data_IF_119037650559
#
_entry.id   IF_119037650559
#
_cell.length_a   1.000
_cell.length_b   1.000
_cell.length_c   1.000
_cell.angle_alpha   90.00
_cell.angle_beta   90.00
_cell.angle_gamma   90.00
#
_symmetry.space_group_name_H-M   'P 1'
#
loop_
_entity.id
_entity.type
_entity.pdbx_description
1 polymer ?
#
# COMPACT_ATOMS: atom_id res chain seq x y z
N UNK A 1 11.69 15.93 26.71
CA UNK A 1 10.70 17.16 26.59
C UNK A 1 9.80 17.85 25.49
N UNK A 2 8.64 18.25 25.48
CA UNK A 2 8.12 18.75 24.64
C UNK A 2 8.75 19.65 24.19
N UNK A 3 9.78 20.72 24.69
CA UNK A 3 10.32 21.38 23.83
C UNK A 3 11.69 21.16 23.55
N UNK A 4 12.15 19.63 23.13
CA UNK A 4 13.35 18.71 22.50
C UNK A 4 12.29 18.49 20.82
N UNK A 5 11.27 18.57 20.90
CA UNK A 5 10.05 17.89 19.76
C UNK A 5 10.39 18.63 18.64
N UNK A 6 10.08 19.95 19.27
CA UNK A 6 9.41 21.30 18.73
C UNK A 6 10.82 21.67 17.56
N UNK A 7 12.02 21.33 18.02
CA UNK A 7 13.49 21.78 16.89
C UNK A 7 13.61 20.25 15.89
N UNK A 8 12.79 19.35 15.99
CA UNK A 8 13.25 18.46 15.28
C UNK A 8 13.06 18.52 13.89
N UNK A 9 14.31 18.19 13.15
CA UNK A 9 14.39 18.85 11.82
C UNK A 9 13.36 18.72 10.83
N UNK A 10 12.52 17.41 11.23
CA UNK A 10 11.39 16.90 10.40
C UNK A 10 10.24 17.20 10.71
N UNK A 11 9.81 17.69 12.07
CA UNK A 11 8.57 18.09 12.30
C UNK A 11 8.08 18.94 11.67
N UNK A 12 7.02 19.12 11.06
CA UNK A 12 5.99 20.01 10.07
C UNK A 12 4.83 20.16 10.86
N UNK A 13 4.29 20.04 11.97
CA UNK A 13 2.90 20.15 12.47
C UNK A 13 2.96 19.66 13.87
N UNK A 14 2.58 20.34 15.19
CA UNK A 14 1.84 19.60 16.34
C UNK A 14 0.88 20.70 16.72
N UNK A 15 -0.06 19.92 17.58
CA UNK A 15 -0.85 20.29 18.39
C UNK A 15 -1.10 19.73 19.79
N UNK A 16 -1.35 20.54 20.99
CA UNK A 16 -1.28 20.71 21.92
C UNK A 16 -3.14 19.85 22.50
N UNK A 17 -2.97 18.67 23.22
CA UNK A 17 -4.15 18.17 23.59
C UNK A 17 -4.82 18.86 25.07
N UNK A 18 -5.96 18.85 24.67
CA UNK A 18 -6.43 19.03 26.58
C UNK A 18 -6.22 18.74 27.97
N UNK A 19 -5.30 17.24 27.69
CA UNK A 19 -4.68 16.30 28.11
C UNK A 19 -2.83 17.04 28.58
N UNK A 20 -2.74 17.93 27.84
CA UNK A 20 -1.47 18.80 27.61
C UNK A 20 -0.58 17.69 26.97
N UNK A 21 -0.85 16.39 26.28
CA UNK A 21 -0.20 16.04 25.18
C UNK A 21 0.05 16.72 23.89
N UNK A 22 0.58 16.17 23.18
CA UNK A 22 1.46 16.85 21.68
C UNK A 22 1.22 15.56 21.13
N UNK A 23 0.52 16.15 20.13
CA UNK A 23 0.53 15.23 18.92
C UNK A 23 1.51 15.73 17.59
N UNK A 24 2.63 15.28 17.22
CA UNK A 24 3.62 15.79 16.58
C UNK A 24 3.44 15.23 14.78
N UNK A 25 3.54 15.92 13.97
CA UNK A 25 3.82 15.33 12.74
C UNK A 25 4.75 15.62 12.01
N UNK A 26 5.88 14.29 12.12
CA UNK A 26 6.89 14.03 11.53
C UNK A 26 7.03 13.71 9.66
N UNK A 27 7.41 14.13 9.19
CA UNK A 27 7.61 14.41 7.89
C UNK A 27 9.20 14.58 7.37
N UNK A 28 9.68 13.55 7.00
CA UNK A 28 11.12 14.14 5.98
C UNK A 28 10.87 14.31 4.92
N UNK A 29 10.36 13.60 4.21
CA UNK A 29 9.79 13.78 2.42
C UNK A 29 8.84 14.53 2.34
N UNK A 30 7.97 15.57 3.18
CA UNK A 30 7.47 16.57 2.60
C UNK A 30 6.11 15.91 1.67
N UNK A 31 5.53 14.82 1.86
CA UNK A 31 4.37 14.44 1.29
C UNK A 31 3.22 14.58 2.25
N UNK A 32 2.97 14.66 3.15
CA UNK A 32 2.12 14.60 4.41
C UNK A 32 1.60 15.95 3.55
N UNK A 33 -0.03 15.99 4.02
CA UNK A 33 -0.65 17.16 4.03
C UNK A 33 -1.67 17.07 5.22
N UNK A 34 -2.19 18.18 5.59
CA UNK A 34 -3.04 17.86 6.38
C UNK A 34 -4.35 19.29 6.32
N UNK A 35 -5.34 18.81 5.79
CA UNK A 35 -6.62 19.50 5.69
C UNK A 35 -7.81 19.38 6.82
N UNK A 36 -8.08 20.46 7.16
CA UNK A 36 -9.45 20.78 7.88
C UNK A 36 -10.71 21.10 7.41
N UNK A 37 -11.73 20.04 7.96
CA UNK A 37 -12.95 20.28 6.89
C UNK A 37 -14.25 20.21 8.19
N UNK A 38 -15.47 20.34 7.65
CA UNK A 38 -16.66 19.96 8.43
C UNK A 38 -16.79 18.60 8.57
N UNK A 39 -16.66 17.93 9.29
CA UNK A 39 -17.22 16.31 9.62
C UNK A 39 -18.38 15.93 8.59
N UNK A 40 -17.81 15.04 7.79
CA UNK A 40 -18.67 14.61 6.77
C UNK A 40 -18.34 15.22 5.34
N UNK A 41 -17.97 16.75 5.67
CA UNK A 41 -17.79 17.02 3.86
C UNK A 41 -16.52 16.83 3.41
N UNK A 42 -16.61 15.84 2.85
CA UNK A 42 -14.62 14.97 2.63
C UNK A 42 -14.47 15.52 1.09
N UNK A 43 -15.48 16.14 0.14
CA UNK A 43 -15.59 16.11 -1.24
C UNK A 43 -14.56 17.17 -1.66
N UNK A 44 -14.34 17.96 -0.89
CA UNK A 44 -13.28 18.81 -1.07
C UNK A 44 -11.95 18.59 -1.20
N UNK A 45 -11.93 17.22 -0.51
CA UNK A 45 -10.69 16.52 -0.83
C UNK A 45 -10.53 15.73 -1.76
N UNK A 46 -9.90 16.50 -2.97
CA UNK A 46 -9.57 15.75 -4.02
C UNK A 46 -9.45 14.53 -4.13
N UNK A 47 -8.35 14.06 -3.42
CA UNK A 47 -7.53 12.78 -3.27
C UNK A 47 -8.21 11.99 -2.06
N UNK A 48 -9.11 12.20 -0.99
CA UNK A 48 -10.06 11.47 -0.58
C UNK A 48 -11.33 10.97 -1.73
N UNK A 49 -11.89 11.83 -2.38
CA UNK A 49 -13.05 11.93 -3.55
C UNK A 49 -12.75 10.69 -4.88
N UNK A 50 -11.63 10.93 -4.82
CA UNK A 50 -11.45 9.50 -6.03
C UNK A 50 -10.90 8.60 -5.31
N UNK A 51 -10.58 8.23 -4.26
CA UNK A 51 -10.50 6.62 -3.31
C UNK A 51 -11.53 6.06 -3.69
N UNK A 52 -10.70 4.65 -4.05
CA UNK A 52 -11.34 2.87 -4.57
C UNK A 52 -11.99 2.69 -2.82
N UNK A 53 -13.23 1.92 -2.93
CA UNK A 53 -13.38 1.14 -1.66
C UNK A 53 -12.19 0.77 -0.71
N UNK A 54 -12.85 0.73 0.52
CA UNK A 54 -11.75 0.28 1.76
C UNK A 54 -11.34 -1.07 1.66
N UNK A 55 -10.59 -1.89 1.69
CA UNK A 55 -10.23 -3.19 1.39
C UNK A 55 -10.97 -4.32 2.30
N UNK A 56 -11.39 -4.24 3.64
CA UNK A 56 -11.92 -5.17 4.43
C UNK A 56 -13.47 -4.23 4.36
N UNK A 57 -13.97 -3.65 3.71
CA UNK A 57 -15.48 -3.36 3.48
C UNK A 57 -15.81 -4.31 2.75
N UNK A 58 -17.62 -4.76 2.83
CA UNK A 58 -18.22 -5.14 1.73
C UNK A 58 -18.44 -4.19 0.95
N UNK A 59 -18.44 -3.24 0.20
CA UNK A 59 -18.05 -2.62 -0.78
C UNK A 59 -16.88 -2.87 -1.60
N UNK A 60 -16.15 -3.59 -1.05
CA UNK A 60 -14.64 -4.15 -2.04
C UNK A 60 -15.00 -5.65 -2.64
N UNK A 61 -15.72 -5.66 -3.91
CA UNK A 61 -15.40 -7.22 -3.85
C UNK A 61 -14.35 -7.84 -5.63
N UNK A 62 -14.48 -8.89 -5.78
CA UNK A 62 -13.35 -9.23 -6.96
C UNK A 62 -14.34 -8.55 -7.92
N UNK A 63 -15.89 -8.66 -8.34
CA UNK A 63 -16.92 -7.96 -9.13
C UNK A 63 -16.33 -6.16 -9.48
N UNK A 64 -16.51 -5.69 -8.28
CA UNK A 64 -16.22 -4.59 -8.52
C UNK A 64 -14.61 -3.92 -8.59
N UNK A 65 -13.62 -4.61 -8.12
CA UNK A 65 -12.30 -4.85 -9.19
C UNK A 65 -11.91 -5.24 -9.96
N UNK A 66 -12.67 -5.69 -10.51
CA UNK A 66 -13.20 -6.36 -12.05
C UNK A 66 -13.24 -5.42 -13.10
N UNK A 67 -14.19 -4.77 -12.50
CA UNK A 67 -14.89 -3.63 -13.59
C UNK A 67 -13.85 -2.32 -13.40
N UNK A 68 -13.43 -1.96 -12.61
CA UNK A 68 -12.69 -1.15 -11.84
C UNK A 68 -11.33 -0.98 -12.80
N UNK A 69 -10.55 -2.36 -13.05
CA UNK A 69 -9.16 -2.92 -13.67
C UNK A 69 -9.26 -3.27 -15.43
N UNK A 70 -10.68 -2.93 -15.56
CA UNK A 70 -11.44 -3.34 -16.92
C UNK A 70 -11.51 -1.62 -17.81
N UNK A 71 -11.86 -0.72 -16.85
CA UNK A 71 -11.88 0.18 -17.14
C UNK A 71 -10.86 1.43 -17.66
N UNK A 72 -9.20 0.29 -17.82
CA UNK A 72 -8.43 1.11 -18.16
C UNK A 72 -7.10 0.22 -18.79
N UNK A 73 -6.99 0.42 -19.76
CA UNK A 73 -5.46 -0.18 -20.18
C UNK A 73 -4.13 -0.38 -19.39
N UNK A 74 -4.37 0.78 -18.23
CA UNK A 74 -2.54 0.50 -17.50
C UNK A 74 -2.39 -1.02 -17.25
N UNK A 75 -1.31 -1.24 -16.81
CA UNK A 75 -0.76 -2.10 -16.31
C UNK A 75 -1.72 -2.12 -14.62
N UNK A 76 -1.44 -3.47 -14.74
CA UNK A 76 -2.33 -3.69 -13.14
C UNK A 76 -1.87 -3.17 -12.25
N UNK A 77 -0.76 -3.27 -12.00
CA UNK A 77 0.25 -2.76 -10.85
C UNK A 77 -0.03 -1.05 -10.55
N UNK A 78 -0.16 -0.62 -11.71
CA UNK A 78 -0.38 0.92 -12.17
C UNK A 78 -1.50 1.44 -11.70
N UNK A 79 -2.80 0.40 -11.81
CA UNK A 79 -3.43 0.71 -11.26
C UNK A 79 -4.08 0.72 -10.23
N UNK A 80 -3.47 -0.56 -9.11
CA UNK A 80 -3.60 -0.82 -7.71
C UNK A 80 -2.95 0.52 -6.97
N UNK A 81 -1.95 0.91 -7.36
CA UNK A 81 -1.28 2.16 -6.97
C UNK A 81 -2.35 3.65 -7.12
N UNK A 82 -3.09 3.50 -7.90
CA UNK A 82 -3.45 5.10 -8.19
C UNK A 82 -5.07 5.17 -7.48
N UNK A 83 -4.97 4.27 -6.24
CA UNK A 83 -5.95 4.20 -4.79
C UNK A 83 -6.98 4.28 -5.76
N UNK A 84 -7.71 4.02 -6.77
CA UNK A 84 -8.96 4.16 -7.53
C UNK A 84 -9.62 2.52 -7.48
N UNK A 85 -8.80 1.87 -7.90
CA UNK A 85 -9.83 0.46 -7.73
C UNK A 85 -10.04 0.12 -6.60
N UNK A 86 -9.40 0.29 -5.50
CA UNK A 86 -9.09 0.34 -4.49
C UNK A 86 -8.30 0.99 -3.23
N UNK A 87 -8.22 1.19 -2.33
CA UNK A 87 -7.77 2.50 -1.34
C UNK A 87 -6.84 1.63 -0.36
N UNK A 88 -5.45 2.46 0.34
CA UNK A 88 -4.87 2.12 0.91
C UNK A 88 -3.54 1.14 0.59
N UNK A 89 -3.91 1.01 -1.00
CA UNK A 89 -2.65 -0.16 -1.43
C UNK A 89 -1.53 0.67 -1.74
N UNK A 90 -0.35 0.58 -1.44
CA UNK A 90 0.77 0.57 -1.29
C UNK A 90 1.49 -0.33 -2.36
N UNK A 91 3.04 0.17 -2.35
CA UNK A 91 4.19 -0.49 -3.50
C UNK A 91 4.28 -2.16 -2.96
N UNK A 92 4.29 -1.84 -1.55
CA UNK A 92 4.92 -3.21 -1.08
C UNK A 92 3.47 -4.53 -0.96
N UNK A 93 2.28 -3.58 -0.89
CA UNK A 93 1.47 -4.41 -0.63
C UNK A 93 0.76 -5.32 -1.98
N UNK A 94 0.80 -3.97 -3.12
CA UNK A 94 0.80 -4.54 -4.52
C UNK A 94 1.55 -5.59 -5.31
N UNK A 95 2.90 -5.83 -4.73
CA UNK A 95 3.71 -6.62 -5.55
C UNK A 95 3.68 -7.80 -4.53
N UNK A 96 3.14 -7.26 -3.31
CA UNK A 96 3.17 -9.01 -2.13
C UNK A 96 1.58 -10.05 -2.50
N UNK A 97 0.35 -9.03 -2.79
CA UNK A 97 -0.63 -9.26 -3.59
C UNK A 97 -1.16 -10.34 -4.73
N UNK A 98 -0.32 -8.95 -5.91
CA UNK A 98 0.46 -9.92 -7.62
C UNK A 98 0.94 -11.44 -7.33
N UNK A 99 1.78 -11.41 -6.12
CA UNK A 99 2.48 -12.66 -6.22
C UNK A 99 1.48 -13.38 -5.38
N UNK A 100 0.82 -13.16 -4.45
CA UNK A 100 -0.46 -14.02 -4.11
C UNK A 100 -1.48 -14.37 -4.79
N UNK A 101 -1.92 -13.45 -5.74
CA UNK A 101 -2.66 -13.54 -6.86
C UNK A 101 -2.02 -14.47 -8.15
N UNK A 102 -0.66 -14.95 -8.39
CA UNK A 102 -0.07 -15.36 -9.75
C UNK A 102 -0.22 -14.90 -10.90
N UNK A 103 -0.45 -13.09 -10.51
CA UNK A 103 -0.88 -12.06 -11.58
C UNK A 103 0.57 -11.05 -12.19
N UNK A 104 0.94 -11.22 -12.78
CA UNK A 104 2.06 -10.41 -13.27
C UNK A 104 1.45 -9.16 -13.29
N UNK A 105 2.41 -8.26 -12.67
CA UNK A 105 2.31 -7.20 -12.41
C UNK A 105 2.22 -5.83 -13.62
N UNK A 106 2.79 -6.24 -14.73
CA UNK A 106 2.47 -5.36 -15.99
C UNK A 106 1.56 -6.07 -17.30
N UNK A 107 0.78 -7.21 -16.76
CA UNK A 107 -1.04 -7.47 -17.04
C UNK A 107 -1.73 -5.92 -17.60
N UNK A 108 -2.15 -5.95 -18.65
CA UNK A 108 -3.29 -4.89 -18.82
C UNK A 108 -4.66 -5.36 -18.70
N UNK A 109 -5.22 -6.43 -18.19
CA UNK A 109 -6.12 -6.98 -18.63
C UNK A 109 -6.40 -8.38 -17.18
N UNK A 110 -7.61 -8.12 -16.48
CA UNK A 110 -7.31 -9.42 -15.70
C UNK A 110 -8.56 -9.96 -15.60
N UNK A 111 -8.83 -11.39 -15.96
CA UNK A 111 -10.28 -11.55 -15.68
C UNK A 111 -10.98 -11.65 -14.58
N UNK A 112 -12.32 -12.06 -14.71
CA UNK A 112 -13.56 -11.50 -13.85
C UNK A 112 -12.49 -12.89 -12.44
N UNK A 113 -12.33 -14.17 -13.03
CA UNK A 113 -11.76 -15.09 -11.51
C UNK A 113 -10.45 -14.58 -11.11
N UNK A 114 -9.58 -14.04 -12.01
CA UNK A 114 -8.38 -13.56 -11.17
C UNK A 114 -8.54 -12.19 -10.67
N UNK A 115 -9.39 -11.48 -10.84
CA UNK A 115 -9.49 -10.39 -9.99
C UNK A 115 -10.17 -10.64 -8.02
N UNK A 116 -11.20 -11.72 -8.67
CA UNK A 116 -12.13 -12.04 -7.03
C UNK A 116 -10.45 -12.97 -6.49
N UNK A 117 -9.55 -13.81 -7.13
CA UNK A 117 -8.38 -13.78 -6.55
C UNK A 117 -7.28 -13.00 -5.92
N UNK A 118 -7.43 -11.66 -6.71
CA UNK A 118 -6.39 -10.54 -6.10
C UNK A 118 -6.64 -10.04 -5.12
N UNK A 119 -8.79 -9.65 -5.19
CA UNK A 119 -9.40 -9.16 -4.19
C UNK A 119 -8.58 -10.07 -2.54
N UNK A 120 -8.64 -10.96 -2.74
CA UNK A 120 -8.56 -11.73 -1.33
C UNK A 120 -7.47 -11.57 -1.14
N UNK A 121 -6.15 -11.87 -2.48
CA UNK A 121 -5.22 -11.28 -2.25
C UNK A 121 -4.51 -10.55 -1.81
N UNK A 122 -5.35 -9.03 -1.81
CA UNK A 122 -5.28 -7.76 -1.74
C UNK A 122 -5.23 -7.80 0.05
N UNK A 123 -6.77 -8.31 0.74
CA UNK A 123 -7.01 -8.33 2.13
C UNK A 123 -5.90 -9.02 2.64
N UNK A 124 -5.16 -10.37 2.17
CA UNK A 124 -4.28 -11.03 3.26
C UNK A 124 -2.81 -10.43 3.07
N UNK A 125 -2.65 -9.75 2.21
CA UNK A 125 -1.65 -8.80 2.04
C UNK A 125 -1.39 -7.77 3.30
N UNK A 126 -2.49 -7.14 3.17
CA UNK A 126 -2.69 -5.40 3.86
C UNK A 126 -2.94 -6.73 5.25
N UNK A 127 -3.54 -7.14 5.70
CA UNK A 127 -3.81 -8.40 6.91
C UNK A 127 -2.43 -8.64 7.30
N UNK A 128 -1.69 -8.81 7.00
CA UNK A 128 -0.19 -9.08 7.55
C UNK A 128 0.37 -7.93 7.84
N UNK A 129 0.54 -6.87 6.87
CA UNK A 129 0.83 -5.51 7.47
C UNK A 129 0.26 -5.04 9.01
N UNK A 130 -1.39 -5.09 9.05
CA UNK A 130 -1.72 -4.87 10.04
C UNK A 130 -1.34 -5.92 11.07
N UNK A 131 -1.16 -6.71 11.01
CA UNK A 131 -0.58 -8.07 12.02
C UNK A 131 0.56 -7.76 12.57
N UNK A 132 1.64 -7.42 11.91
CA UNK A 132 2.89 -7.49 12.21
C UNK A 132 3.47 -5.59 12.88
N UNK A 133 2.42 -4.84 12.65
CA UNK A 133 2.82 -3.72 12.92
C UNK A 133 2.95 -2.34 11.61
N UNK A 134 2.86 -3.00 10.58
CA UNK A 134 3.45 -2.70 9.31
C UNK A 134 4.53 -2.81 8.93
N UNK A 135 5.24 -2.32 7.71
CA UNK A 135 6.64 -2.79 6.82
C UNK A 135 7.22 -1.40 7.09
N UNK A 136 8.52 -1.71 7.84
CA UNK A 136 9.49 -0.65 8.57
C UNK A 136 10.78 -0.73 7.62
N UNK A 137 10.84 -0.27 6.20
CA UNK A 137 12.15 -0.44 5.49
C UNK A 137 12.82 0.98 5.70
N UNK A 138 12.71 1.82 6.01
CA UNK A 138 13.83 2.84 6.77
C UNK A 138 13.16 4.17 7.52
N UNK A 139 12.15 4.68 7.14
CA UNK A 139 11.37 5.84 7.67
C UNK A 139 10.24 5.91 8.56
N UNK A 140 9.36 4.41 8.78
CA UNK A 140 8.24 4.28 9.10
C UNK A 140 8.62 3.48 10.72
N UNK A 141 8.08 4.67 11.62
CA UNK A 141 8.31 3.97 13.46
C UNK A 141 6.34 3.85 13.36
N UNK A 142 6.31 3.08 14.52
CA UNK A 142 5.02 2.94 15.26
C UNK A 142 4.67 4.23 16.41
N UNK A 143 3.30 4.66 16.62
CA UNK A 143 2.76 5.45 17.32
C UNK A 143 3.77 5.06 18.88
N UNK A 144 4.48 3.85 19.11
CA UNK A 144 4.99 3.82 20.44
C UNK A 144 6.57 3.76 20.40
N UNK A 145 7.09 4.37 19.07
CA UNK A 145 8.31 4.39 18.36
C UNK A 145 9.21 2.54 18.12
N UNK A 146 8.13 1.63 18.11
CA UNK A 146 8.98 1.13 17.97
C UNK A 146 8.60 0.28 16.56
N UNK A 147 9.60 -0.74 15.41
CA UNK A 147 9.49 -0.51 14.26
C UNK A 147 8.33 -1.51 14.08
N UNK A 148 8.05 -1.71 12.64
CA UNK A 148 6.72 -2.91 12.39
C UNK A 148 8.11 -3.76 11.75
N UNK A 149 7.53 -5.25 12.26
CA UNK A 149 7.91 -6.62 11.48
C UNK A 149 7.54 -7.36 10.46
N UNK A 150 6.81 -6.32 9.66
CA UNK A 150 6.09 -7.23 8.43
C UNK A 150 7.43 -7.55 7.32
N UNK A 151 8.26 -6.88 7.37
CA UNK A 151 9.32 -6.64 6.51
C UNK A 151 9.90 -7.84 6.49
N UNK A 152 9.71 -9.04 7.72
CA UNK A 152 10.19 -10.41 7.96
C UNK A 152 9.35 -11.12 7.07
N UNK A 153 8.48 -11.04 7.21
CA UNK A 153 7.29 -11.81 6.49
C UNK A 153 6.85 -11.06 5.08
N UNK A 154 7.61 -10.58 4.66
CA UNK A 154 7.50 -10.11 2.93
C UNK A 154 8.17 -11.21 1.66
N UNK A 155 7.17 -11.80 1.19
CA UNK A 155 7.18 -12.85 0.02
C UNK A 155 7.85 -12.73 -1.30
N UNK A 156 7.76 -11.53 -1.91
CA UNK A 156 8.04 -10.88 -2.81
C UNK A 156 8.67 -9.81 -2.62
N UNK A 157 8.26 -8.63 -2.47
CA UNK A 157 8.71 -7.10 -2.22
C UNK A 157 9.53 -7.14 -1.39
N UNK A 158 10.76 -6.40 -2.25
CA UNK A 158 12.13 -5.98 -1.65
C UNK A 158 12.93 -7.50 -1.92
N UNK A 159 12.47 -8.31 -2.47
CA UNK A 159 13.66 -9.66 -2.48
C UNK A 159 13.69 -9.84 -3.98
N UNK A 160 14.42 -9.39 -4.67
CA UNK A 160 14.74 -9.32 -6.26
C UNK A 160 16.21 -9.91 -6.28
N UNK A 161 16.42 -10.87 -7.17
CA UNK A 161 17.95 -11.71 -6.68
C UNK A 161 17.69 -13.55 -5.90
N UNK A 162 16.55 -13.44 -4.60
CA UNK A 162 16.30 -14.34 -3.62
C UNK A 162 15.04 -15.40 -4.83
N UNK A 163 15.10 -16.54 -4.32
CA UNK A 163 14.60 -18.04 -4.93
C UNK A 163 12.62 -17.68 -4.24
N UNK A 164 12.28 -17.53 -5.11
CA UNK A 164 10.71 -17.37 -5.04
C UNK A 164 10.42 -18.41 -3.77
N UNK A 165 10.21 -18.56 -3.17
CA UNK A 165 9.24 -19.32 -2.00
C UNK A 165 8.39 -20.34 -2.52
N UNK A 166 7.33 -20.28 -3.51
CA UNK A 166 6.54 -21.49 -4.37
C UNK A 166 7.40 -21.80 -5.64
N UNK A 167 8.02 -21.41 -6.21
CA UNK A 167 8.72 -22.28 -7.18
C UNK A 167 10.35 -22.32 -7.28
N UNK A 168 10.90 -21.97 -6.66
CA UNK A 168 12.87 -21.83 -5.92
C UNK A 168 12.88 -20.62 -7.42
N UNK A 169 12.48 -20.36 -8.50
CA UNK A 169 12.92 -19.61 -9.19
C UNK A 169 13.60 -18.18 -8.91
N UNK A 170 14.16 -17.28 -9.31
CA UNK A 170 14.65 -16.21 -8.56
C UNK A 170 13.79 -15.32 -8.94
N UNK A 171 13.09 -14.19 -8.40
CA UNK A 171 12.63 -13.35 -8.10
C UNK A 171 13.58 -12.28 -9.19
N UNK A 172 12.61 -11.58 -9.89
CA UNK A 172 13.02 -10.36 -10.96
C UNK A 172 12.79 -9.15 -10.33
N UNK A 173 13.32 -7.94 -10.52
CA UNK A 173 13.01 -6.67 -10.70
C UNK A 173 12.92 -5.98 -11.73
N UNK A 174 11.97 -4.86 -11.74
CA UNK A 174 12.02 -3.97 -12.85
C UNK A 174 11.27 -2.70 -12.49
N UNK A 175 11.27 -1.53 -13.41
CA UNK A 175 10.35 -0.28 -12.97
C UNK A 175 8.88 -0.52 -13.59
N UNK A 176 7.85 -0.71 -13.05
CA UNK A 176 6.77 -0.32 -14.31
C UNK A 176 5.74 1.39 -13.74
N UNK A 177 5.93 2.20 -14.50
CA UNK A 177 5.57 3.45 -14.19
C UNK A 177 6.12 4.24 -12.80
N UNK A 178 7.36 4.29 -13.01
CA UNK A 178 8.51 4.50 -12.15
C UNK A 178 8.13 4.17 -10.75
N UNK A 179 7.74 2.64 -10.28
CA UNK A 179 7.60 2.09 -9.23
C UNK A 179 8.18 1.07 -9.45
N UNK A 180 9.25 0.57 -8.56
CA UNK A 180 10.16 -0.31 -8.39
C UNK A 180 9.34 -1.69 -8.32
N UNK A 181 9.52 -2.88 -8.69
CA UNK A 181 8.22 -3.80 -8.61
C UNK A 181 8.75 -5.33 -8.62
N UNK A 182 8.93 -5.73 -7.95
CA UNK A 182 9.50 -7.07 -7.75
C UNK A 182 8.12 -8.45 -8.21
N UNK A 183 8.77 -9.11 -8.59
CA UNK A 183 7.93 -10.29 -9.43
C UNK A 183 8.22 -11.63 -9.62
N UNK A 184 7.78 -12.87 -9.19
CA UNK A 184 8.16 -14.42 -9.80
C UNK A 184 7.72 -14.36 -11.18
N UNK A 185 9.14 -14.73 -12.47
CA UNK A 185 8.84 -14.50 -13.53
C UNK A 185 7.99 -15.92 -13.95
N UNK A 186 8.52 -17.37 -13.11
CA UNK A 186 7.43 -18.24 -13.63
C UNK A 186 5.91 -18.65 -12.63
N UNK A 187 6.13 -18.09 -11.43
CA UNK A 187 4.91 -17.92 -11.10
C UNK A 187 4.02 -17.04 -11.57
N UNK A 188 4.38 -15.48 -11.75
CA UNK A 188 3.39 -14.96 -12.68
C UNK A 188 3.91 -14.55 -14.17
N UNK A 189 2.86 -15.70 -14.45
CA UNK A 189 3.47 -15.89 -16.35
C UNK A 189 2.28 -14.92 -16.70
N UNK A 190 2.67 -14.12 -18.03
CA UNK A 190 1.75 -13.26 -18.76
C UNK A 190 0.53 -13.71 -19.07
#
# INVERSE_FOLDING_TARGET
SPDADRHHPHLRAWWRLDDDEVLTLHDIRRFGRVHVVEAGSYEAIATLDSLGPEPFSDQFTGDGLWRALSASRRCVKTQLLSQRPVAGVGNIYADEALWLAQINPAVRYVSKPRAGRLADAIRTALTSGLRHGGTTLRDYATLDGSSGRNQHHLRCYGRAGEPCERCGTELRRRIIDARGTTWCPTCQRR
#
